data_IF_351472879146
#
_entry.id   IF_351472879146
#
_cell.length_a   1.000
_cell.length_b   1.000
_cell.length_c   1.000
_cell.angle_alpha   90.00
_cell.angle_beta   90.00
_cell.angle_gamma   90.00
#
_symmetry.space_group_name_H-M   'P 1'
#
loop_
_entity.id
_entity.type
_entity.pdbx_description
1 polymer ?
#
# COMPACT_ATOMS: atom_id res chain seq x y z
N UNK A 1 27.50 23.82 -21.02
CA UNK A 1 26.45 24.84 -21.43
C UNK A 1 25.82 25.47 -20.39
N UNK A 2 25.36 26.45 -19.88
CA UNK A 2 25.30 27.66 -19.26
C UNK A 2 24.12 27.56 -18.73
N UNK A 3 23.69 27.51 -17.67
CA UNK A 3 22.43 27.34 -17.27
C UNK A 3 21.77 28.82 -16.83
N UNK A 4 21.05 28.93 -17.48
CA UNK A 4 20.04 30.46 -17.55
C UNK A 4 19.41 30.69 -16.46
N UNK A 5 20.40 31.10 -15.54
CA UNK A 5 19.69 31.98 -14.44
C UNK A 5 18.85 32.65 -14.81
N UNK A 6 17.21 32.38 -14.95
CA UNK A 6 16.24 33.12 -14.65
C UNK A 6 15.98 34.23 -13.38
N UNK A 7 16.68 34.92 -13.41
CA UNK A 7 16.56 36.24 -12.39
C UNK A 7 14.92 36.09 -12.30
N UNK A 8 14.51 35.41 -11.49
CA UNK A 8 12.79 35.62 -11.53
C UNK A 8 12.06 37.11 -11.17
N UNK A 9 12.16 37.79 -12.43
CA UNK A 9 11.17 39.21 -12.15
C UNK A 9 10.06 39.04 -11.54
N UNK A 10 9.11 37.69 -10.96
CA UNK A 10 8.28 38.08 -9.81
C UNK A 10 8.73 38.29 -8.20
N UNK A 11 8.66 39.68 -8.26
CA UNK A 11 8.37 40.30 -7.13
C UNK A 11 6.95 39.37 -6.44
N UNK A 12 7.25 38.79 -5.42
CA UNK A 12 5.81 38.25 -4.78
C UNK A 12 5.08 36.81 -5.23
N UNK A 13 6.10 35.68 -5.58
CA UNK A 13 5.84 34.69 -6.01
C UNK A 13 6.36 33.33 -4.69
N UNK A 14 5.39 32.64 -4.72
CA UNK A 14 5.56 31.53 -3.57
C UNK A 14 6.21 30.00 -4.12
N UNK A 15 6.63 29.88 -4.29
CA UNK A 15 6.62 27.84 -4.58
C UNK A 15 5.88 27.10 -4.32
N UNK A 16 5.38 26.79 -5.69
CA UNK A 16 4.53 25.32 -5.30
C UNK A 16 4.87 24.46 -3.99
N UNK A 17 5.80 23.77 -3.92
CA UNK A 17 6.38 22.98 -2.76
C UNK A 17 5.92 23.54 -1.21
N UNK A 18 6.07 25.20 -1.28
CA UNK A 18 5.85 25.60 -0.05
C UNK A 18 4.22 25.23 0.16
N UNK A 19 2.94 25.31 -0.95
CA UNK A 19 1.61 24.84 -0.64
C UNK A 19 1.92 23.35 -0.71
N UNK A 20 2.50 22.28 -1.21
CA UNK A 20 2.53 21.14 -0.85
C UNK A 20 2.98 20.63 0.80
N UNK A 21 3.86 21.33 1.31
CA UNK A 21 4.09 21.16 2.43
C UNK A 21 2.86 21.54 3.45
N UNK A 22 2.12 22.85 3.63
CA UNK A 22 0.73 22.99 4.30
C UNK A 22 -0.31 21.94 3.87
N UNK A 23 -0.18 21.08 2.90
CA UNK A 23 -1.24 20.10 2.53
C UNK A 23 -0.71 18.76 3.04
N UNK A 24 0.51 17.90 3.06
CA UNK A 24 0.88 16.99 3.41
C UNK A 24 0.58 16.38 4.52
N UNK A 25 0.12 17.22 5.45
CA UNK A 25 -0.40 16.21 6.79
C UNK A 25 -1.54 15.94 6.71
N UNK A 26 -2.40 16.88 6.26
CA UNK A 26 -4.12 16.85 6.12
C UNK A 26 -3.95 15.46 5.15
N UNK A 27 -3.65 15.85 3.92
CA UNK A 27 -4.12 14.48 3.23
C UNK A 27 -3.62 13.36 3.68
N UNK A 28 -2.87 13.25 4.74
CA UNK A 28 -2.10 11.73 5.06
C UNK A 28 -2.88 11.67 6.35
N UNK A 29 -3.20 12.19 6.86
CA UNK A 29 -4.05 11.99 7.93
C UNK A 29 -5.93 11.60 7.57
N UNK A 30 -6.48 12.61 6.16
CA UNK A 30 -7.26 11.68 5.47
C UNK A 30 -7.16 10.09 4.74
N UNK A 31 -5.89 10.06 4.25
CA UNK A 31 -6.14 8.42 3.91
C UNK A 31 -5.92 7.75 5.16
N UNK A 32 -5.53 7.38 6.54
CA UNK A 32 -5.45 7.06 7.27
C UNK A 32 -7.05 6.91 7.90
N UNK A 33 -7.41 8.02 7.48
CA UNK A 33 -9.26 8.06 7.82
C UNK A 33 -10.45 7.35 7.45
N UNK A 34 -9.75 7.38 6.03
CA UNK A 34 -10.82 7.34 5.15
C UNK A 34 -10.16 5.36 4.18
N UNK A 35 -8.67 4.97 4.85
CA UNK A 35 -8.21 3.83 4.52
C UNK A 35 -8.00 3.05 5.13
N UNK A 36 -7.40 1.11 5.17
CA UNK A 36 -6.75 0.67 5.40
C UNK A 36 -6.20 -0.30 4.54
N UNK A 37 -4.19 -0.06 4.62
CA UNK A 37 -3.97 -0.39 3.71
C UNK A 37 -4.12 -1.88 3.34
N UNK A 38 -4.54 -2.93 3.92
CA UNK A 38 -4.91 -3.82 3.14
C UNK A 38 -5.98 -4.74 3.04
N UNK A 39 -7.14 -3.59 3.25
CA UNK A 39 -8.50 -3.36 2.96
C UNK A 39 -9.27 -2.23 2.27
N UNK A 40 -8.84 -1.66 1.75
CA UNK A 40 -8.92 -0.58 0.72
C UNK A 40 -9.16 1.08 1.11
N UNK A 41 -9.58 1.88 0.42
CA UNK A 41 -9.80 3.06 0.84
C UNK A 41 -10.95 3.96 0.30
N UNK A 42 -11.50 3.78 0.80
CA UNK A 42 -12.38 5.49 0.58
C UNK A 42 -12.80 6.31 -0.80
N UNK A 43 -12.54 6.18 -1.61
CA UNK A 43 -11.48 7.28 -2.67
C UNK A 43 -12.92 8.32 -2.91
N UNK A 44 -14.21 8.08 -2.86
CA UNK A 44 -15.04 8.99 -2.94
C UNK A 44 -15.19 10.39 -1.74
N UNK A 45 -15.41 10.00 -0.76
CA UNK A 45 -15.41 10.33 0.28
C UNK A 45 -13.99 11.73 1.13
N UNK A 46 -13.04 10.73 0.68
CA UNK A 46 -11.51 10.89 0.56
C UNK A 46 -11.28 12.32 -0.70
N UNK A 47 -11.42 11.97 -1.63
CA UNK A 47 -11.62 12.45 -3.43
C UNK A 47 -12.48 14.13 -2.67
N UNK A 48 -13.38 14.02 -2.06
CA UNK A 48 -14.33 15.51 -1.95
C UNK A 48 -13.52 16.14 -1.09
N UNK A 49 -13.39 15.56 0.62
CA UNK A 49 -12.55 16.75 1.32
C UNK A 49 -11.14 16.86 1.00
N UNK A 50 -10.28 16.41 -0.05
CA UNK A 50 -9.20 16.40 -0.29
C UNK A 50 -9.29 18.15 -1.81
N UNK A 51 -10.52 17.37 -2.32
CA UNK A 51 -10.65 18.87 -3.11
C UNK A 51 -11.27 20.26 -2.62
N UNK A 52 -11.87 20.25 -1.14
CA UNK A 52 -12.11 20.86 -0.05
C UNK A 52 -11.01 21.63 0.40
N UNK A 53 -9.94 20.90 1.09
CA UNK A 53 -8.60 21.30 1.54
C UNK A 53 -7.50 22.40 0.40
N UNK A 54 -7.48 22.10 -0.90
CA UNK A 54 -7.45 22.38 -2.02
C UNK A 54 -7.26 24.40 -1.70
N UNK A 55 -8.55 24.59 -2.44
CA UNK A 55 -9.01 25.93 -1.91
C UNK A 55 -8.69 26.59 -0.71
N UNK A 56 -9.40 26.27 0.06
CA UNK A 56 -8.81 26.72 1.39
C UNK A 56 -7.16 27.12 1.82
N UNK A 57 -6.70 25.97 1.33
CA UNK A 57 -4.98 26.63 1.65
C UNK A 57 -4.71 27.38 0.88
N UNK A 58 -5.17 27.64 -0.53
CA UNK A 58 -4.69 28.51 -2.07
C UNK A 58 -5.00 30.10 -1.17
N UNK A 59 -6.37 30.10 -0.47
CA UNK A 59 -6.67 31.14 0.27
C UNK A 59 -5.74 31.95 1.47
N UNK A 60 -4.86 31.28 1.77
CA UNK A 60 -3.50 31.71 2.93
C UNK A 60 -2.65 32.07 2.13
N UNK A 61 -2.11 31.42 1.15
CA UNK A 61 -0.97 31.76 0.02
C UNK A 61 -1.30 33.07 -1.22
N UNK A 62 -2.44 33.22 -1.81
CA UNK A 62 -2.57 33.73 -2.66
C UNK A 62 -2.69 34.88 -2.94
N UNK A 63 -2.77 35.78 -1.34
CA UNK A 63 -3.28 37.31 -0.88
C UNK A 63 -1.76 37.70 -0.52
N UNK A 64 -0.65 36.85 -0.86
CA UNK A 64 0.41 37.49 -0.88
C UNK A 64 1.56 37.10 -2.09
N UNK A 65 0.75 36.88 -2.64
CA UNK A 65 0.95 37.02 -4.22
C UNK A 65 0.66 38.01 -5.50
N UNK A 66 1.20 38.32 -6.28
CA UNK A 66 1.23 39.29 -7.73
C UNK A 66 0.09 38.27 -8.32
N UNK A 67 -0.83 38.64 -9.50
CA UNK A 67 -1.66 38.38 -10.68
C UNK A 67 -0.71 37.40 -11.23
N UNK A 68 0.26 38.14 -11.39
CA UNK A 68 1.66 36.98 -12.37
C UNK A 68 2.18 36.27 -11.43
N UNK A 69 2.62 35.96 -10.04
CA UNK A 69 2.20 34.77 -9.43
C UNK A 69 1.39 33.92 -9.51
N UNK A 70 0.44 34.24 -8.99
CA UNK A 70 -0.73 33.63 -9.27
C UNK A 70 -0.88 32.43 -10.04
N UNK A 71 -0.79 32.98 -11.55
CA UNK A 71 -0.77 32.55 -12.95
C UNK A 71 0.27 31.77 -12.70
N UNK A 72 1.35 32.30 -12.85
CA UNK A 72 2.76 31.16 -12.84
C UNK A 72 2.50 30.27 -12.02
N UNK A 73 2.00 29.96 -11.05
CA UNK A 73 1.68 29.28 -9.95
C UNK A 73 1.09 28.33 -9.98
N UNK A 74 -0.20 28.68 -10.71
CA UNK A 74 -1.30 27.89 -11.12
C UNK A 74 -1.29 26.85 -12.02
N UNK A 75 -0.21 27.35 -13.23
CA UNK A 75 0.04 26.27 -14.24
C UNK A 75 0.93 25.28 -13.22
N UNK A 76 2.20 25.87 -12.78
CA UNK A 76 3.15 24.98 -11.75
C UNK A 76 2.43 23.83 -11.27
N UNK A 77 1.39 23.94 -10.68
CA UNK A 77 0.57 23.36 -9.93
C UNK A 77 -0.44 22.95 -10.28
N UNK A 78 -0.80 23.14 -11.60
CA UNK A 78 -1.59 21.88 -12.43
C UNK A 78 -1.09 20.87 -13.32
N UNK A 79 0.75 21.14 -13.45
CA UNK A 79 1.50 20.42 -14.02
C UNK A 79 1.52 19.25 -12.94
N UNK A 80 2.23 19.69 -11.95
CA UNK A 80 2.89 18.85 -10.84
C UNK A 80 1.91 18.24 -10.13
N UNK A 81 0.56 18.56 -9.66
CA UNK A 81 -0.62 18.04 -8.65
C UNK A 81 -0.50 16.57 -9.27
N UNK A 82 -0.85 15.80 -10.19
CA UNK A 82 -1.51 14.56 -10.07
C UNK A 82 0.25 14.17 -9.65
N UNK A 83 1.20 14.32 -9.80
CA UNK A 83 2.33 13.18 -9.47
C UNK A 83 3.00 13.18 -8.54
N UNK A 84 2.62 14.67 -7.84
CA UNK A 84 2.72 14.69 -6.23
C UNK A 84 1.83 13.70 -5.42
N UNK A 85 0.22 14.13 -5.47
CA UNK A 85 -0.43 13.05 -5.01
C UNK A 85 -0.27 11.35 -5.57
N UNK A 86 0.21 11.07 -6.56
CA UNK A 86 0.30 9.84 -6.99
C UNK A 86 1.73 9.61 -6.03
N UNK A 87 2.79 10.08 -5.94
CA UNK A 87 3.68 9.63 -4.75
C UNK A 87 3.50 9.83 -3.44
N UNK A 88 2.21 10.56 -3.05
CA UNK A 88 1.47 10.60 -1.46
C UNK A 88 1.24 9.51 -1.31
N UNK A 89 0.38 8.95 -2.22
CA UNK A 89 -0.20 7.82 -1.94
C UNK A 89 0.12 6.31 -2.12
N UNK A 90 1.01 6.74 -2.71
CA UNK A 90 2.23 5.29 -3.44
C UNK A 90 3.06 5.20 -2.00
N UNK A 91 3.48 6.35 -1.11
CA UNK A 91 4.13 6.47 0.06
C UNK A 91 3.32 6.30 1.09
N UNK A 92 2.03 6.01 1.03
CA UNK A 92 0.67 5.90 2.24
C UNK A 92 0.43 4.20 2.08
N UNK A 93 0.91 3.96 0.69
CA UNK A 93 0.51 2.66 0.66
C UNK A 93 -0.72 2.05 -0.51
N UNK A 94 -1.33 3.03 -0.91
CA UNK A 94 -2.48 3.33 -1.70
C UNK A 94 -2.27 3.77 -3.38
N UNK A 95 -3.63 3.82 -4.14
CA UNK A 95 -3.05 3.84 -5.43
C UNK A 95 -4.05 5.27 -5.72
N UNK A 96 -3.45 6.03 -5.93
CA UNK A 96 -3.85 7.33 -6.48
C UNK A 96 -5.16 7.07 -7.37
N UNK A 97 -6.70 7.76 -6.89
CA UNK A 97 -7.85 7.33 -8.19
C UNK A 97 -8.59 8.79 -7.72
N UNK A 98 -8.02 9.88 -7.42
CA UNK A 98 -8.71 11.48 -7.31
C UNK A 98 -7.97 12.02 -7.89
N UNK A 99 -6.53 12.13 -8.83
CA UNK A 99 -6.24 12.95 -9.36
C UNK A 99 -4.98 12.16 -10.76
N UNK A 100 -6.10 12.03 -12.23
CA UNK A 100 -6.67 11.92 -12.29
C UNK A 100 -8.29 10.83 -11.47
N UNK A 101 -9.33 11.37 -11.46
CA UNK A 101 -10.68 10.52 -10.87
C UNK A 101 -10.98 9.44 -12.20
N UNK A 102 -10.81 8.35 -11.07
CA UNK A 102 -10.90 6.82 -12.20
C UNK A 102 -11.80 6.56 -11.45
N UNK A 103 -12.25 6.24 -9.87
CA UNK A 103 -13.09 5.32 -9.61
C UNK A 103 -14.79 5.51 -9.85
N UNK A 104 -15.59 4.38 -9.73
CA UNK A 104 -16.55 4.79 -9.52
C UNK A 104 -17.18 4.91 -8.41
N UNK A 105 -18.36 5.66 -8.71
CA UNK A 105 -19.63 5.72 -7.83
C UNK A 105 -20.42 5.21 -7.60
N UNK A 106 -20.68 4.04 -6.61
CA UNK A 106 -21.84 3.41 -6.07
C UNK A 106 -22.07 3.41 -4.33
N UNK A 107 -23.49 3.91 -4.43
CA UNK A 107 -23.34 4.04 -2.58
C UNK A 107 -23.03 2.70 -2.14
N UNK A 108 -24.24 1.88 -2.93
CA UNK A 108 -24.13 0.30 -2.15
C UNK A 108 -22.91 -0.04 -1.83
N UNK A 109 -21.93 -0.13 -3.23
CA UNK A 109 -20.93 -0.77 -2.78
C UNK A 109 -19.46 0.19 -2.02
N UNK A 110 -19.68 1.35 -2.11
CA UNK A 110 -18.77 2.09 -0.66
C UNK A 110 -19.52 1.93 0.30
N UNK A 111 -20.67 1.91 0.38
CA UNK A 111 -20.83 1.77 1.76
C UNK A 111 -20.35 0.10 2.63
N UNK A 112 -20.68 -1.07 1.58
CA UNK A 112 -19.78 -2.49 2.17
C UNK A 112 -18.41 -1.95 1.90
N UNK A 113 -17.68 -1.51 1.43
CA UNK A 113 -16.31 -1.04 1.03
C UNK A 113 -15.92 -0.22 2.81
N UNK A 114 -16.58 0.87 3.67
CA UNK A 114 -16.99 1.52 4.49
C UNK A 114 -16.90 0.43 5.45
N UNK A 115 -18.11 -0.23 5.73
CA UNK A 115 -17.84 -1.12 6.40
C UNK A 115 -16.55 -2.40 6.81
N UNK A 116 -15.96 -2.75 5.80
CA UNK A 116 -14.91 -4.06 5.87
C UNK A 116 -14.04 -3.24 5.56
N UNK A 117 -13.80 -2.00 5.31
CA UNK A 117 -12.38 -0.93 6.03
C UNK A 117 -12.92 -0.72 8.01
N UNK A 118 -13.48 -0.30 8.02
CA UNK A 118 -14.13 -0.24 9.80
C UNK A 118 -13.89 -1.67 10.55
N UNK A 119 -14.38 -2.71 10.19
CA UNK A 119 -14.10 -4.21 10.70
C UNK A 119 -12.29 -4.36 10.37
N UNK A 120 -11.43 -4.08 9.77
CA UNK A 120 -9.98 -4.27 9.50
C UNK A 120 -9.44 -3.01 10.56
N UNK A 121 -9.85 -1.94 10.57
CA UNK A 121 -9.40 -1.29 11.86
C UNK A 121 -9.94 -1.61 13.08
N UNK A 122 -10.93 -2.17 13.43
CA UNK A 122 -12.02 -2.62 14.59
C UNK A 122 -10.86 -3.95 15.18
N UNK A 123 -10.54 -4.83 14.22
CA UNK A 123 -9.76 -5.67 13.86
C UNK A 123 -8.46 -6.08 14.82
N UNK A 124 -7.27 -4.90 14.19
CA UNK A 124 -6.35 -4.53 14.46
C UNK A 124 -6.23 -3.84 15.96
N UNK A 125 -7.00 -3.08 15.97
CA UNK A 125 -7.21 -2.15 17.39
C UNK A 125 -7.58 -3.44 18.25
N UNK A 126 -8.37 -4.52 18.27
CA UNK A 126 -9.13 -5.37 19.05
C UNK A 126 -7.82 -6.52 19.03
N UNK A 127 -6.64 -6.91 18.51
CA UNK A 127 -5.68 -7.49 18.21
C UNK A 127 -4.39 -6.68 19.12
N UNK A 128 -4.18 -5.89 19.08
CA UNK A 128 -3.54 -4.87 19.72
C UNK A 128 -4.05 -5.13 21.32
N UNK A 129 -4.77 -4.36 21.53
CA UNK A 129 -5.96 -5.11 22.98
C UNK A 129 -5.44 -6.16 24.02
N UNK A 130 -5.16 -7.38 22.88
CA UNK A 130 -5.43 -8.79 22.89
C UNK A 130 -3.57 -9.06 23.42
N UNK A 131 -2.72 -8.69 22.64
CA UNK A 131 -2.07 -8.52 23.13
C UNK A 131 -0.99 -7.86 24.55
N UNK A 132 -1.73 -7.18 24.86
CA UNK A 132 -1.77 -5.94 26.12
C UNK A 132 -2.24 -7.73 27.24
N UNK A 133 -3.73 -7.43 27.06
CA UNK A 133 -4.27 -9.05 28.05
C UNK A 133 -4.42 -10.54 27.66
N UNK A 134 -3.72 -11.05 28.08
CA UNK A 134 -3.51 -12.15 27.93
C UNK A 134 -4.13 -13.11 28.51
N UNK A 135 -5.81 -12.85 28.17
CA UNK A 135 -6.96 -13.63 28.85
C UNK A 135 -7.86 -14.62 27.98
N UNK A 136 -8.16 -15.53 28.58
CA UNK A 136 -8.67 -16.74 27.67
C UNK A 136 -10.41 -15.88 27.68
N UNK A 137 -10.67 -15.90 28.16
CA UNK A 137 -12.59 -15.23 28.50
C UNK A 137 -12.03 -13.84 27.19
N UNK A 138 -11.16 -13.17 26.82
CA UNK A 138 -11.29 -12.20 25.63
C UNK A 138 -11.06 -12.55 24.63
N UNK A 139 -9.81 -13.84 24.31
CA UNK A 139 -9.96 -14.19 23.08
C UNK A 139 -10.92 -14.64 22.67
N UNK A 140 -12.12 -15.71 23.74
CA UNK A 140 -13.25 -16.22 23.15
C UNK A 140 -14.48 -14.83 22.56
N UNK A 141 -14.52 -14.12 23.53
CA UNK A 141 -14.91 -13.03 23.10
C UNK A 141 -14.83 -12.23 21.60
N UNK A 142 -13.36 -12.31 21.56
CA UNK A 142 -12.69 -11.91 19.86
C UNK A 142 -13.39 -12.94 18.60
N UNK A 143 -12.96 -14.12 19.19
CA UNK A 143 -13.54 -15.21 18.03
C UNK A 143 -15.12 -14.94 18.12
N UNK A 144 -16.11 -14.85 18.67
CA UNK A 144 -17.37 -14.41 18.83
C UNK A 144 -17.81 -13.43 17.70
N UNK A 145 -16.74 -12.14 18.19
CA UNK A 145 -16.90 -10.97 17.75
C UNK A 145 -16.51 -11.09 16.16
N UNK A 146 -15.47 -12.06 15.56
CA UNK A 146 -15.11 -12.75 13.90
C UNK A 146 -15.89 -12.95 13.30
N UNK A 147 -17.03 -13.95 14.30
CA UNK A 147 -18.00 -15.15 13.72
C UNK A 147 -19.20 -14.11 13.13
N UNK A 148 -19.93 -13.10 14.55
CA UNK A 148 -20.44 -12.07 14.06
C UNK A 148 -20.28 -11.17 12.29
N UNK A 149 -19.21 -10.82 12.64
CA UNK A 149 -18.72 -9.46 11.49
C UNK A 149 -18.90 -10.58 9.97
N UNK A 150 -18.27 -11.60 10.08
CA UNK A 150 -18.41 -12.99 9.24
C UNK A 150 -19.27 -12.99 8.73
N UNK A 151 -20.73 -13.45 9.68
CA UNK A 151 -21.35 -13.68 8.90
C UNK A 151 -22.53 -12.51 8.44
N UNK A 152 -22.42 -11.27 8.78
CA UNK A 152 -23.18 -9.72 8.14
C UNK A 152 -22.96 -9.42 7.09
N UNK A 153 -21.16 -9.52 7.35
CA UNK A 153 -20.67 -8.98 6.00
C UNK A 153 -20.60 -9.93 4.58
N UNK A 154 -20.76 -11.49 5.14
CA UNK A 154 -20.95 -12.31 3.96
C UNK A 154 -21.88 -11.67 3.15
N UNK A 155 -23.35 -11.79 4.17
CA UNK A 155 -24.29 -11.67 3.80
C UNK A 155 -25.16 -10.45 2.89
N UNK A 156 -24.34 -9.60 3.52
CA UNK A 156 -24.54 -7.99 2.66
C UNK A 156 -23.53 -8.14 1.33
N UNK A 157 -22.10 -8.88 1.25
CA UNK A 157 -21.72 -8.96 0.32
C UNK A 157 -22.55 -9.71 -1.17
N UNK A 158 -22.83 -11.26 -0.74
CA UNK A 158 -23.78 -11.83 -1.86
C UNK A 158 -24.87 -11.25 -1.80
N UNK A 159 -25.30 -10.60 -0.98
CA UNK A 159 -26.55 -9.72 -1.91
C UNK A 159 -26.07 -8.65 -3.05
N UNK A 160 -25.06 -8.23 -2.99
CA UNK A 160 -24.33 -7.28 -3.67
C UNK A 160 -23.87 -8.35 -5.15
N UNK A 161 -23.39 -8.84 -5.01
CA UNK A 161 -22.74 -9.75 -6.15
C UNK A 161 -23.87 -10.21 -6.54
N UNK A 162 -25.20 -10.88 -6.78
CA UNK A 162 -26.37 -11.07 -6.78
C UNK A 162 -26.67 -10.00 -8.01
N UNK A 163 -26.71 -8.46 -7.46
CA UNK A 163 -27.12 -7.63 -7.96
C UNK A 163 -25.84 -6.98 -9.25
N UNK A 164 -24.48 -7.31 -8.97
CA UNK A 164 -23.64 -6.29 -9.79
C UNK A 164 -23.18 -7.39 -10.41
N UNK A 165 -22.95 -8.63 -10.21
CA UNK A 165 -21.51 -9.94 -10.32
C UNK A 165 -20.63 -9.28 -9.41
N UNK A 166 -19.86 -10.46 -8.81
CA UNK A 166 -18.53 -10.75 -7.72
C UNK A 166 -16.77 -10.02 -9.05
N UNK A 167 -17.32 -9.71 -10.20
CA UNK A 167 -15.83 -9.04 -10.54
C UNK A 167 -15.76 -6.83 -10.07
N UNK A 168 -17.31 -6.72 -10.10
CA UNK A 168 -17.56 -5.71 -10.26
C UNK A 168 -17.23 -5.25 -8.87
N UNK A 169 -17.96 -6.15 -7.97
CA UNK A 169 -17.64 -5.65 -6.43
C UNK A 169 -16.33 -5.89 -6.20
N UNK A 170 -15.75 -6.88 -6.35
CA UNK A 170 -13.94 -7.03 -6.43
C UNK A 170 -13.56 -6.23 -6.78
N UNK A 171 -13.37 -5.05 -7.79
CA UNK A 171 -12.99 -3.99 -8.05
C UNK A 171 -12.76 -2.59 -6.74
N UNK A 172 -13.92 -2.62 -6.35
CA UNK A 172 -14.23 -1.64 -4.64
C UNK A 172 -13.35 -1.70 -3.94
N UNK A 173 -12.46 -3.04 -3.87
CA UNK A 173 -11.93 -3.63 -2.57
C UNK A 173 -10.47 -3.62 -3.75
N UNK A 174 -10.08 -2.74 -4.00
CA UNK A 174 -8.42 -2.47 -4.58
C UNK A 174 -8.02 -2.22 -3.64
N UNK A 175 -6.32 -2.73 -3.14
CA UNK A 175 -5.18 -2.09 -2.83
C UNK A 175 -4.02 -2.30 -3.50
N UNK A 176 -3.25 -1.89 -2.82
CA UNK A 176 -1.81 -2.02 -3.46
C UNK A 176 -1.31 -3.19 -4.17
N UNK A 177 -1.72 -4.21 -3.29
CA UNK A 177 -1.42 -5.35 -3.83
C UNK A 177 -2.09 -5.96 -5.04
N UNK A 178 -3.34 -5.61 -4.84
CA UNK A 178 -4.54 -6.08 -5.72
C UNK A 178 -5.08 -4.85 -6.13
N UNK A 179 -4.37 -4.14 -7.45
CA UNK A 179 -4.79 -3.44 -8.03
C UNK A 179 -6.21 -3.29 -8.96
N UNK A 180 -6.44 -4.65 -9.36
CA UNK A 180 -7.74 -4.85 -9.98
C UNK A 180 -9.20 -4.92 -8.92
N UNK A 181 -8.67 -5.59 -7.55
CA UNK A 181 -9.61 -5.97 -6.51
C UNK A 181 -9.26 -7.34 -6.56
N UNK A 182 -9.54 -7.74 -5.24
CA UNK A 182 -9.96 -9.12 -4.78
C UNK A 182 -10.93 -9.28 -4.23
N UNK A 183 -11.33 -10.35 -3.57
CA UNK A 183 -12.28 -10.80 -2.67
C UNK A 183 -12.35 -10.66 -1.46
N UNK A 184 -13.05 -9.67 -0.50
CA UNK A 184 -12.85 -9.51 0.49
C UNK A 184 -12.81 -10.50 1.75
N UNK A 185 -13.62 -11.37 0.91
CA UNK A 185 -14.28 -12.43 2.23
C UNK A 185 -13.00 -13.40 2.81
N UNK A 186 -11.79 -12.98 1.88
CA UNK A 186 -10.54 -13.73 1.87
C UNK A 186 -9.79 -13.02 3.55
N UNK A 187 -10.22 -12.25 3.51
CA UNK A 187 -9.91 -11.12 4.61
C UNK A 187 -10.62 -12.05 6.39
N UNK A 188 -11.36 -12.34 6.10
CA UNK A 188 -12.27 -13.09 7.13
C UNK A 188 -12.22 -14.48 6.93
N UNK A 189 -11.27 -14.92 6.27
CA UNK A 189 -11.01 -16.66 6.50
C UNK A 189 -9.37 -16.70 7.63
N UNK A 190 -9.43 -17.72 8.33
CA UNK A 190 -8.25 -18.04 9.30
C UNK A 190 -7.84 -17.12 10.20
N UNK A 191 -8.82 -15.89 10.29
CA UNK A 191 -8.64 -14.74 11.57
C UNK A 191 -8.73 -15.03 13.46
N UNK A 192 -9.29 -16.15 13.46
CA UNK A 192 -9.73 -17.00 14.71
C UNK A 192 -8.40 -17.33 15.24
N UNK A 193 -8.38 -16.53 16.58
CA UNK A 193 -7.32 -16.76 17.24
C UNK A 193 -7.52 -18.40 18.15
N UNK A 194 -5.97 -18.88 18.46
CA UNK A 194 -6.20 -20.39 19.74
C UNK A 194 -6.69 -19.63 20.66
N UNK A 195 -7.24 -19.96 21.41
CA UNK A 195 -7.45 -19.29 22.97
C UNK A 195 -7.19 -20.04 23.82
N UNK A 196 -6.52 -21.47 23.51
CA UNK A 196 -5.83 -22.35 24.24
C UNK A 196 -4.78 -21.57 24.99
N UNK A 197 -3.81 -20.93 23.94
CA UNK A 197 -2.67 -20.22 24.22
C UNK A 197 -2.76 -19.63 25.26
N UNK A 198 -3.89 -18.95 25.56
CA UNK A 198 -3.95 -17.69 27.14
C UNK A 198 -4.64 -18.15 27.76
N UNK A 199 -4.26 -17.46 28.91
CA UNK A 199 -4.43 -17.89 30.21
C UNK A 199 -6.24 -18.25 30.95
N UNK A 200 -6.26 -19.41 30.97
CA UNK A 200 -7.55 -19.31 31.78
C UNK A 200 -7.51 -19.42 33.51
N UNK A 201 -8.78 -19.03 33.85
CA UNK A 201 -9.31 -18.94 35.24
C UNK A 201 -9.23 -20.17 35.76
N UNK A 202 -9.65 -21.42 35.18
CA UNK A 202 -9.90 -22.76 35.54
C UNK A 202 -8.24 -23.08 36.31
N UNK A 203 -8.65 -23.90 37.76
CA UNK A 203 -7.58 -24.70 38.33
C UNK A 203 -7.39 -26.00 37.33
N UNK A 204 -8.00 -25.85 36.89
CA UNK A 204 -7.88 -27.29 36.34
C UNK A 204 -6.43 -27.38 34.70
N UNK A 205 -6.25 -26.75 34.75
CA UNK A 205 -4.51 -26.42 33.84
C UNK A 205 -3.36 -26.11 33.96
N UNK A 206 -3.44 -26.29 35.84
CA UNK A 206 -2.12 -26.93 36.48
C UNK A 206 -1.87 -27.92 36.88
N UNK A 207 -1.26 -28.23 35.37
CA UNK A 207 -0.32 -29.41 35.24
C UNK A 207 0.50 -29.30 34.24
N UNK A 208 1.35 -28.34 34.37
CA UNK A 208 3.16 -28.49 34.40
C UNK A 208 3.71 -27.14 34.46
N UNK A 209 4.30 -26.32 35.07
CA UNK A 209 5.03 -25.01 35.03
C UNK A 209 6.39 -26.34 34.35
N UNK A 210 6.62 -25.85 33.56
CA UNK A 210 8.14 -25.79 32.92
C UNK A 210 8.18 -24.13 32.67
N UNK A 211 9.30 -24.02 33.51
CA UNK A 211 10.24 -22.85 33.33
C UNK A 211 10.92 -22.91 32.53
N UNK A 212 10.63 -21.26 31.51
CA UNK A 212 11.07 -20.50 31.40
C UNK A 212 11.25 -19.55 29.94
N UNK A 213 11.17 -18.54 29.78
CA UNK A 213 11.37 -17.53 28.91
C UNK A 213 10.31 -17.08 28.11
N UNK A 214 9.89 -15.91 28.00
CA UNK A 214 9.06 -15.25 27.17
C UNK A 214 9.81 -14.58 26.10
N UNK A 215 10.10 -15.90 25.00
CA UNK A 215 10.75 -15.27 24.09
C UNK A 215 9.88 -16.07 22.56
N UNK A 216 8.55 -16.12 22.23
CA UNK A 216 7.84 -16.51 21.12
C UNK A 216 7.50 -15.26 20.23
N UNK A 217 8.29 -14.40 19.33
CA UNK A 217 6.93 -13.94 19.06
C UNK A 217 5.70 -14.29 18.01
N UNK A 218 4.73 -14.54 18.28
CA UNK A 218 3.43 -14.70 17.98
C UNK A 218 3.71 -13.82 16.23
N UNK A 219 4.36 -14.90 15.61
CA UNK A 219 4.20 -14.29 14.29
C UNK A 219 2.58 -14.81 13.91
N UNK A 220 2.49 -13.65 13.70
CA UNK A 220 0.89 -13.97 12.73
C UNK A 220 1.14 -14.98 11.50
N UNK A 221 -0.28 -15.41 11.16
CA UNK A 221 0.14 -16.34 10.04
C UNK A 221 0.51 -15.38 8.53
N UNK A 222 1.39 -14.97 8.57
CA UNK A 222 1.71 -14.30 6.80
C UNK A 222 1.05 -15.12 5.98
N UNK A 223 0.39 -14.29 5.14
CA UNK A 223 -0.14 -14.92 4.01
C UNK A 223 0.68 -15.93 3.14
N UNK A 224 0.61 -17.34 2.99
CA UNK A 224 0.94 -18.39 2.47
C UNK A 224 1.01 -18.04 1.19
N UNK A 225 2.80 -17.30 0.72
CA UNK A 225 2.43 -17.78 -0.80
C UNK A 225 2.51 -18.90 -1.37
N UNK A 226 1.91 -18.88 -2.47
CA UNK A 226 2.15 -20.22 -3.16
C UNK A 226 2.36 -19.87 -4.78
N UNK A 227 3.80 -19.56 -5.14
CA UNK A 227 3.81 -19.57 -6.47
C UNK A 227 4.88 -21.18 -6.19
N UNK A 228 4.33 -21.81 -6.43
CA UNK A 228 4.23 -23.54 -7.05
C UNK A 228 4.03 -23.68 -8.21
N UNK A 229 5.02 -23.70 -9.10
CA UNK A 229 5.23 -23.71 -10.50
C UNK A 229 5.23 -25.37 -10.38
N UNK A 230 4.68 -25.95 -11.04
CA UNK A 230 4.12 -26.97 -11.12
C UNK A 230 5.58 -27.75 -12.55
N UNK A 231 6.67 -28.60 -12.56
CA UNK A 231 6.86 -29.76 -13.14
C UNK A 231 7.23 -30.77 -12.85
N UNK A 232 6.92 -31.91 -12.91
CA UNK A 232 7.02 -33.30 -13.41
C UNK A 232 8.55 -34.20 -13.42
N UNK A 233 8.70 -35.39 -13.21
CA UNK A 233 9.62 -36.36 -13.86
C UNK A 233 10.96 -36.72 -12.97
N UNK A 234 11.14 -38.05 -12.89
CA UNK A 234 10.99 -39.47 -12.63
C UNK A 234 12.04 -40.24 -11.76
N UNK A 235 11.41 -41.47 -11.15
CA UNK A 235 12.44 -41.99 -11.13
C UNK A 235 12.21 -43.13 -10.00
N UNK A 236 12.03 -44.49 -10.52
CA UNK A 236 11.78 -46.00 -9.23
C UNK A 236 13.15 -45.63 -8.89
N UNK A 237 13.48 -46.51 -7.46
CA UNK A 237 12.82 -47.99 -7.11
C UNK A 237 12.66 -48.18 -5.35
N UNK A 238 12.07 -49.51 -5.04
CA UNK A 238 12.12 -50.04 -3.73
C UNK A 238 13.54 -50.75 -3.35
N UNK A 239 14.00 -50.59 -2.13
CA UNK A 239 14.20 -52.02 -1.38
C UNK A 239 15.12 -52.05 -0.59
N UNK A 240 14.28 -52.19 0.82
CA UNK A 240 14.77 -53.28 1.77
C UNK A 240 16.11 -53.11 2.64
N UNK A 241 16.05 -53.03 3.62
CA UNK A 241 16.67 -54.08 5.05
C UNK A 241 18.01 -53.36 5.83
N UNK A 242 17.84 -53.10 7.42
CA UNK A 242 18.94 -53.24 8.42
C UNK A 242 19.74 -51.84 8.51
N UNK A 243 19.63 -51.19 9.96
CA UNK A 243 20.71 -51.14 10.38
C UNK A 243 20.45 -50.24 12.04
N UNK A 244 20.25 -51.07 13.01
CA UNK A 244 20.61 -50.05 14.48
C UNK A 244 20.97 -48.89 14.65
N UNK A 245 19.90 -48.62 16.24
CA UNK A 245 19.93 -47.26 16.95
C UNK A 245 21.35 -46.85 17.04
N UNK A 246 21.21 -45.45 17.79
CA UNK A 246 22.17 -44.90 18.74
C UNK A 246 21.46 -43.45 18.58
N UNK A 247 21.00 -43.42 20.38
CA UNK A 247 20.15 -42.11 20.51
C UNK A 247 21.38 -41.09 21.17
N UNK A 248 21.92 -40.08 20.76
CA UNK A 248 22.73 -38.98 21.13
C UNK A 248 22.22 -37.77 21.46
N UNK A 249 22.03 -37.72 22.64
CA UNK A 249 21.66 -36.07 23.09
C UNK A 249 22.24 -34.83 22.22
N UNK A 250 21.64 -34.01 22.01
CA UNK A 250 22.35 -32.38 21.55
C UNK A 250 22.88 -31.73 23.12
N UNK A 251 24.28 -31.22 22.82
CA UNK A 251 25.42 -30.70 24.12
C UNK A 251 24.61 -29.00 23.32
N UNK A 252 24.11 -28.17 24.21
CA UNK A 252 24.09 -26.97 24.52
C UNK A 252 25.32 -25.80 24.57
N UNK A 253 25.71 -25.23 23.75
CA UNK A 253 26.44 -24.18 23.94
C UNK A 253 25.48 -23.11 23.10
N UNK A 254 26.04 -21.86 24.47
CA UNK A 254 25.37 -20.47 24.63
C UNK A 254 25.94 -19.03 23.57
N UNK A 255 25.55 -18.34 22.92
CA UNK A 255 26.24 -17.19 22.13
C UNK A 255 27.19 -16.22 22.98
N UNK A 256 28.11 -15.99 22.14
CA UNK A 256 28.56 -14.41 22.68
C UNK A 256 27.69 -12.97 22.05
N UNK A 257 27.15 -12.49 22.32
CA UNK A 257 27.17 -10.96 22.36
C UNK A 257 28.74 -10.07 22.58
N UNK A 258 28.97 -9.05 21.73
CA UNK A 258 29.80 -8.32 22.48
C UNK A 258 30.45 -7.43 20.98
N UNK A 259 29.75 -6.06 20.59
CA UNK A 259 30.68 -5.42 19.68
C UNK A 259 31.16 -4.30 20.32
N UNK A 260 32.26 -3.06 19.98
CA UNK A 260 32.84 -2.61 18.70
C UNK A 260 34.12 -2.04 18.83
N UNK A 261 34.46 -2.48 17.20
CA UNK A 261 36.04 -1.41 17.05
C UNK A 261 36.05 -0.93 16.03
N UNK A 262 36.49 0.44 15.68
CA UNK A 262 36.50 0.94 14.72
C UNK A 262 37.88 0.68 13.52
N UNK A 263 37.73 1.52 12.38
CA UNK A 263 38.19 2.26 11.59
C UNK A 263 40.53 0.96 11.57
N UNK A 264 40.61 1.35 9.77
CA UNK A 264 40.79 2.35 9.02
C UNK A 264 41.01 1.55 7.83
N UNK A 265 41.10 2.46 6.71
CA UNK A 265 41.55 3.01 5.64
C UNK A 265 41.80 1.64 4.27
N UNK A 266 41.49 2.20 2.98
CA UNK A 266 41.79 2.15 1.94
C UNK A 266 42.26 1.23 1.16
N UNK A 267 42.05 0.89 -0.24
CA UNK A 267 41.70 0.98 -1.77
C UNK A 267 41.23 0.06 -2.08
N UNK A 268 41.02 0.27 -3.64
CA UNK A 268 41.87 -0.50 -4.61
C UNK A 268 41.83 0.58 -6.02
N UNK A 269 42.78 0.56 -6.57
CA UNK A 269 43.33 1.64 -7.70
C UNK A 269 43.04 0.99 -8.86
N UNK A 270 42.36 1.86 -9.67
CA UNK A 270 42.51 1.74 -11.65
C UNK A 270 43.75 0.98 -12.26
N UNK A 271 43.41 0.49 -12.89
CA UNK A 271 44.11 0.56 -14.25
C UNK A 271 43.43 -0.01 -15.44
N UNK A 272 43.02 0.42 -16.52
CA UNK A 272 42.90 0.24 -17.78
C UNK A 272 43.64 -0.42 -18.86
N UNK A 273 42.99 -0.68 -19.40
CA UNK A 273 43.92 -1.22 -21.02
C UNK A 273 42.54 -1.68 -22.14
N UNK A 274 41.61 -0.50 -23.06
CA UNK A 274 42.12 -0.33 -24.12
C UNK A 274 42.04 -1.15 -25.49
N UNK A 275 42.03 -1.26 -26.44
CA UNK A 275 41.03 -0.33 -27.62
C UNK A 275 41.00 -1.74 -29.06
N UNK A 276 39.77 -1.64 -29.17
CA UNK A 276 39.89 -1.13 -30.73
C UNK A 276 38.16 -1.44 -31.91
N UNK A 277 37.74 -0.69 -32.17
CA UNK A 277 37.11 -0.52 -33.10
C UNK A 277 36.70 -1.04 -34.12
N UNK A 278 35.58 -1.20 -34.74
CA UNK A 278 35.15 -1.02 -36.07
C UNK A 278 34.12 0.10 -36.35
N UNK A 279 33.90 1.14 -37.19
CA UNK A 279 32.76 2.09 -37.48
C UNK A 279 32.63 1.65 -39.53
N UNK A 280 31.10 1.40 -39.55
CA UNK A 280 30.95 1.45 -40.79
C UNK A 280 29.34 2.47 -40.69
N UNK A 281 28.95 3.46 -40.70
CA UNK A 281 28.54 3.70 -42.26
C UNK A 281 27.54 3.43 -43.09
N UNK A 282 26.80 3.93 -43.63
CA UNK A 282 26.25 5.36 -43.78
C UNK A 282 25.04 5.46 -44.62
N UNK A 283 23.66 6.68 -44.61
CA UNK A 283 22.54 6.61 -45.52
C UNK A 283 21.62 6.13 -46.10
N UNK A 284 20.04 6.27 -45.82
CA UNK A 284 20.16 7.06 -46.90
C UNK A 284 17.90 7.65 -46.33
N UNK A 285 17.81 9.05 -46.36
CA UNK A 285 16.90 9.95 -46.29
C UNK A 285 15.63 9.67 -47.54
N UNK A 286 14.50 9.65 -47.13
CA UNK A 286 13.21 10.24 -48.33
C UNK A 286 12.15 10.48 -47.78
N UNK A 287 11.74 11.68 -47.52
CA UNK A 287 10.27 12.60 -47.75
C UNK A 287 9.30 11.98 -48.42
N UNK A 288 7.62 11.77 -49.04
CA UNK A 288 6.72 12.87 -49.56
C UNK A 288 5.20 13.06 -48.65
N UNK A 289 5.08 13.81 -47.66
CA UNK A 289 3.94 14.75 -48.90
C UNK A 289 2.51 14.64 -49.53
N UNK A 290 1.47 14.67 -48.87
CA UNK A 290 0.78 15.56 -47.94
C UNK A 290 -0.83 15.75 -48.47
N UNK A 291 -1.36 16.87 -48.60
CA UNK A 291 -2.90 17.58 -48.81
C UNK A 291 -3.93 16.47 -48.02
N UNK A 292 -5.07 17.76 -47.38
CA UNK A 292 -5.55 18.96 -47.23
C UNK A 292 -6.42 19.48 -47.05
N UNK A 293 -6.79 20.40 -46.10
CA UNK A 293 -7.40 21.69 -45.80
C UNK A 293 -8.53 21.90 -46.31
N UNK A 294 -10.28 22.20 -45.20
CA UNK A 294 -10.58 22.90 -45.41
C UNK A 294 -10.87 23.39 -43.84
N UNK A 295 -11.25 24.47 -43.20
CA UNK A 295 -11.81 25.65 -43.00
C UNK A 295 -13.05 25.80 -42.93
N UNK A 296 -13.02 26.89 -41.67
CA UNK A 296 -14.33 27.90 -41.12
C UNK A 296 -15.33 27.64 -41.11
N UNK A 297 -15.82 27.84 -40.29
CA UNK A 297 -16.59 29.34 -39.59
C UNK A 297 -16.92 29.49 -37.77
N UNK A 298 -16.82 30.88 -38.01
CA UNK A 298 -17.33 31.36 -36.69
C UNK A 298 -18.81 31.80 -35.83
N UNK A 299 -19.13 32.17 -34.80
CA UNK A 299 -20.14 32.20 -34.08
C UNK A 299 -20.51 32.05 -32.80
N UNK A 300 -20.19 32.85 -31.47
CA UNK A 300 -20.37 34.05 -31.03
C UNK A 300 -22.26 33.76 -30.33
N UNK A 301 -21.66 34.11 -28.61
CA UNK A 301 -22.95 34.69 -27.78
C UNK A 301 -23.57 33.81 -26.95
N UNK A 302 -23.64 33.99 -25.78
CA UNK A 302 -24.23 33.98 -24.20
C UNK A 302 -25.69 33.46 -24.08
N UNK A 303 -25.16 32.87 -22.79
CA UNK A 303 -26.40 33.49 -21.54
C UNK A 303 -25.46 32.58 -20.64
#
# INVERSE_FOLDING_TARGET
MADDSEITTLTHYIPVDVFLGMIESDIKKLIHEYGHKNCGLRQEELCEEIKEIIPEKKKIIFPHMNALGQQKWSREWSKQRSKYFSKLYDEEGFINMCFPKTYQNNQRLNQLLSKHIEFCKEKDKRLSDLQKKYEFSVCEQYNMWIDTQRTSFTREYLKNVQKFNSQTVHKYFSTKEHPGGHDPLETYRNIKLDCNLYKSPSKNHQQKQVDNTPTRSLHLPTSSDVGQESQRKGGKSMSDEKGKKEITKPNVKQPPQTEPSSSDSQTPSLANTKLEDNANGQLDDLKAKGTGLTNNAQYINSC
#
